data_IF_295095871348
#
_entry.id   IF_295095871348
#
_cell.length_a   1.000
_cell.length_b   1.000
_cell.length_c   1.000
_cell.angle_alpha   90.00
_cell.angle_beta   90.00
_cell.angle_gamma   90.00
#
_symmetry.space_group_name_H-M   'P 1'
#
loop_
_entity.id
_entity.type
_entity.pdbx_description
1 polymer ?
#
# COMPACT_ATOMS: atom_id res chain seq x y z
N UNK A 1 -16.63 5.46 2.39
CA UNK A 1 -16.41 3.93 1.86
C UNK A 1 -17.75 3.57 1.38
N UNK A 2 -17.69 2.78 0.56
CA UNK A 2 -19.11 2.54 -0.62
C UNK A 2 -20.42 1.62 -0.06
N UNK A 3 -21.16 2.47 0.15
CA UNK A 3 -22.29 1.41 0.68
C UNK A 3 -22.41 0.60 0.38
N UNK A 4 -22.32 0.90 -1.10
CA UNK A 4 -22.76 -0.36 -2.58
C UNK A 4 -21.74 -1.97 -1.56
N UNK A 5 -20.31 -1.65 -1.43
CA UNK A 5 -19.73 -3.26 -1.09
C UNK A 5 -20.95 -4.03 0.05
N UNK A 6 -21.34 -3.60 0.70
CA UNK A 6 -22.19 -4.11 1.71
C UNK A 6 -23.24 -4.65 1.35
N UNK A 7 -24.30 -3.58 0.87
CA UNK A 7 -25.61 -4.09 -0.19
C UNK A 7 -25.21 -5.45 -0.80
N UNK A 8 -24.37 -5.31 -1.65
CA UNK A 8 -23.47 -7.04 -2.69
C UNK A 8 -23.09 -7.81 -1.96
N UNK A 9 -22.39 -7.47 -0.80
CA UNK A 9 -22.34 -8.66 -0.07
C UNK A 9 -23.29 -9.73 0.87
N UNK A 10 -24.29 -8.86 1.03
CA UNK A 10 -25.36 -8.94 1.41
C UNK A 10 -26.20 -10.26 0.66
N UNK A 11 -26.15 -9.60 -1.15
CA UNK A 11 -26.72 -11.12 -1.87
C UNK A 11 -26.38 -11.73 -2.31
N UNK A 12 -24.98 -11.97 -1.54
CA UNK A 12 -24.03 -13.22 -2.21
C UNK A 12 -24.31 -14.62 -1.26
N UNK A 13 -25.78 -14.57 -0.66
CA UNK A 13 -26.01 -15.39 0.67
C UNK A 13 -25.97 -16.68 0.29
N UNK A 14 -25.39 -17.77 0.46
CA UNK A 14 -25.42 -19.39 0.21
C UNK A 14 -24.30 -19.80 1.14
N UNK A 15 -23.21 -18.86 1.38
CA UNK A 15 -21.93 -19.66 2.62
C UNK A 15 -21.72 -18.82 3.88
N UNK A 16 -21.09 -19.62 4.51
CA UNK A 16 -20.48 -18.71 6.08
C UNK A 16 -20.03 -17.57 5.90
N UNK A 17 -20.74 -16.58 6.47
CA UNK A 17 -20.04 -15.21 6.05
C UNK A 17 -18.53 -15.38 6.89
N UNK A 18 -17.28 -15.45 6.25
CA UNK A 18 -15.85 -15.48 6.72
C UNK A 18 -15.27 -14.38 7.10
N UNK A 19 -15.63 -13.10 7.12
CA UNK A 19 -14.97 -12.38 7.41
C UNK A 19 -15.40 -10.72 6.91
N UNK A 20 -15.40 -9.87 7.12
CA UNK A 20 -15.57 -8.54 5.62
C UNK A 20 -13.90 -7.90 6.33
N UNK A 21 -13.34 -6.88 4.94
CA UNK A 21 -12.13 -6.23 5.08
C UNK A 21 -12.53 -5.27 5.09
N UNK A 22 -11.97 -4.35 5.68
CA UNK A 22 -11.31 -2.72 5.00
C UNK A 22 -10.50 -2.57 4.84
N UNK A 23 -9.86 -1.24 4.43
CA UNK A 23 -8.43 -0.51 4.37
C UNK A 23 -8.50 0.64 4.47
N UNK A 24 -8.56 0.72 5.59
CA UNK A 24 -7.85 1.88 6.25
C UNK A 24 -6.69 2.68 5.70
N UNK A 25 -5.59 1.45 5.66
CA UNK A 25 -4.31 1.90 4.86
C UNK A 25 -3.25 2.85 6.06
N UNK A 26 -4.11 3.71 6.72
CA UNK A 26 -3.15 4.70 7.69
C UNK A 26 -3.38 4.56 9.26
N UNK A 27 -2.90 4.66 9.97
CA UNK A 27 -3.65 4.86 11.54
C UNK A 27 -4.65 6.09 12.35
N UNK A 28 -4.35 7.31 12.01
CA UNK A 28 -4.68 8.40 11.77
C UNK A 28 -5.69 9.08 10.62
N UNK A 29 -6.22 10.07 11.19
CA UNK A 29 -6.71 10.90 9.95
C UNK A 29 -5.83 11.57 8.97
N UNK A 30 -4.73 12.20 9.67
CA UNK A 30 -3.94 13.02 9.00
C UNK A 30 -2.56 11.74 7.77
N UNK A 31 -2.72 10.82 8.65
CA UNK A 31 -1.61 9.76 7.73
C UNK A 31 -2.84 9.27 6.50
N UNK A 32 -3.77 9.14 6.66
CA UNK A 32 -4.84 9.10 5.62
C UNK A 32 -4.83 9.84 4.66
N UNK A 33 -5.04 11.28 5.41
CA UNK A 33 -4.94 12.62 4.59
C UNK A 33 -3.76 12.30 3.48
N UNK A 34 -2.37 12.61 3.93
CA UNK A 34 -0.89 12.56 3.61
C UNK A 34 -0.83 11.31 2.28
N UNK A 35 -1.66 10.57 2.14
CA UNK A 35 -1.70 9.05 1.25
C UNK A 35 -2.58 9.31 0.49
N UNK A 36 -3.60 10.59 0.49
CA UNK A 36 -4.94 10.30 -0.28
C UNK A 36 -5.71 9.26 -0.11
N UNK A 37 -5.98 8.44 1.08
CA UNK A 37 -6.76 7.75 0.52
C UNK A 37 -8.27 8.09 0.83
N UNK A 38 -9.09 9.25 1.31
CA UNK A 38 -10.12 9.36 1.13
C UNK A 38 -11.13 8.86 1.45
N UNK A 39 -10.20 8.18 2.97
CA UNK A 39 -11.30 7.48 3.86
C UNK A 39 -10.93 8.00 5.27
N UNK A 40 -12.42 8.77 5.87
CA UNK A 40 -12.67 9.22 7.61
C UNK A 40 -12.18 7.77 8.15
N UNK A 41 -12.45 8.31 9.98
CA UNK A 41 -12.44 7.63 10.60
C UNK A 41 -13.92 7.39 10.67
N UNK A 42 -14.86 8.13 10.65
CA UNK A 42 -16.27 8.30 10.77
C UNK A 42 -16.93 7.15 9.10
N UNK A 43 -16.38 6.88 8.32
CA UNK A 43 -16.63 6.00 7.06
C UNK A 43 -16.02 4.95 7.81
N UNK A 44 -15.19 4.52 8.44
CA UNK A 44 -14.55 3.13 8.36
C UNK A 44 -15.78 2.54 10.03
N UNK A 45 -15.55 3.13 10.73
CA UNK A 45 -16.87 3.17 11.97
C UNK A 45 -18.28 2.93 11.44
N UNK A 46 -18.81 3.57 10.25
CA UNK A 46 -20.30 3.44 10.16
C UNK A 46 -20.29 2.25 9.61
N UNK A 47 -19.11 1.50 8.40
CA UNK A 47 -18.73 0.83 7.30
C UNK A 47 -18.90 -0.51 8.30
N UNK A 48 -17.87 -0.52 9.33
CA UNK A 48 -17.44 -1.35 10.44
C UNK A 48 -19.25 -1.78 11.56
N UNK A 49 -19.97 -0.93 11.80
CA UNK A 49 -21.09 -1.18 12.46
C UNK A 49 -22.12 -2.24 11.44
N UNK A 50 -22.38 -1.07 10.00
CA UNK A 50 -23.54 -2.41 9.18
C UNK A 50 -23.14 -3.39 9.10
N UNK A 51 -21.58 -4.08 9.54
CA UNK A 51 -20.48 -5.26 9.51
C UNK A 51 -21.20 -6.14 10.35
N UNK A 52 -20.58 -5.57 11.86
CA UNK A 52 -21.44 -6.28 13.01
C UNK A 52 -23.06 -6.43 12.82
N UNK A 53 -23.95 -5.56 12.52
CA UNK A 53 -25.76 -5.50 12.81
C UNK A 53 -25.88 -6.55 11.28
N UNK A 54 -25.24 -6.22 10.89
CA UNK A 54 -25.58 -7.37 9.77
C UNK A 54 -24.86 -9.18 10.05
N UNK A 55 -24.39 -9.06 11.21
CA UNK A 55 -24.00 -10.38 11.63
C UNK A 55 -22.62 -10.47 11.55
N UNK A 56 -21.63 -10.24 10.77
CA UNK A 56 -20.23 -10.80 10.56
C UNK A 56 -19.73 -10.77 12.06
N UNK A 57 -19.37 -11.85 12.72
CA UNK A 57 -18.49 -11.82 13.83
C UNK A 57 -16.96 -10.90 13.78
N UNK A 58 -16.79 -11.20 12.48
CA UNK A 58 -14.95 -11.10 12.00
C UNK A 58 -15.20 -9.51 11.34
N UNK A 59 -13.82 -8.37 11.45
CA UNK A 59 -13.72 -7.80 10.49
C UNK A 59 -12.08 -7.92 10.68
N UNK A 60 -11.61 -7.86 9.23
CA UNK A 60 -10.07 -7.57 8.74
C UNK A 60 -9.71 -6.38 8.74
N UNK A 61 -8.99 -5.34 9.14
CA UNK A 61 -8.05 -4.14 8.59
C UNK A 61 -7.11 -4.27 8.09
N UNK A 62 -6.78 -3.95 6.85
CA UNK A 62 -5.63 -3.65 6.16
C UNK A 62 -4.62 -2.21 6.45
N UNK A 63 -3.45 -2.22 6.80
CA UNK A 63 -2.72 -1.18 7.15
C UNK A 63 -1.03 -1.47 6.24
N UNK A 64 -0.66 -0.03 5.71
CA UNK A 64 0.09 0.23 6.10
C UNK A 64 1.60 0.66 7.10
N UNK A 65 2.91 -0.11 7.06
CA UNK A 65 3.95 0.71 8.00
C UNK A 65 5.26 1.38 7.33
N UNK A 66 5.73 2.35 7.79
CA UNK A 66 7.19 2.90 7.02
C UNK A 66 6.84 4.36 5.73
N UNK A 67 5.17 4.38 5.78
CA UNK A 67 5.02 5.46 5.29
C UNK A 67 5.70 7.08 5.04
N UNK A 68 5.66 7.74 4.11
CA UNK A 68 6.49 9.15 3.81
C UNK A 68 5.69 9.51 5.06
N UNK A 69 6.65 10.74 5.92
CA UNK A 69 5.63 11.55 7.00
C UNK A 69 5.28 10.69 8.12
N UNK A 70 5.15 9.39 8.02
CA UNK A 70 5.01 8.66 9.52
C UNK A 70 5.44 8.68 10.73
N UNK A 71 5.11 9.21 11.30
CA UNK A 71 5.09 9.37 13.00
C UNK A 71 5.06 8.20 13.75
N UNK A 72 5.18 8.01 15.33
CA UNK A 72 4.86 7.29 15.89
C UNK A 72 3.84 7.37 16.34
N UNK A 73 3.06 8.44 16.72
CA UNK A 73 1.45 8.40 16.78
C UNK A 73 0.88 8.02 15.54
N UNK A 74 0.81 7.59 14.37
CA UNK A 74 0.52 6.99 13.35
C UNK A 74 0.60 5.46 13.91
N UNK A 75 1.62 5.02 14.10
CA UNK A 75 1.96 3.65 14.25
C UNK A 75 0.88 3.55 15.85
N UNK A 76 0.60 4.04 16.24
CA UNK A 76 -0.33 4.08 18.30
C UNK A 76 -1.57 4.62 17.55
N UNK A 77 -2.01 4.76 16.32
CA UNK A 77 -3.08 5.23 15.71
C UNK A 77 -3.68 3.88 15.04
N UNK A 78 -3.02 3.26 14.43
CA UNK A 78 -3.38 1.56 14.28
C UNK A 78 -3.68 1.00 15.19
N UNK A 79 -3.17 0.96 16.52
CA UNK A 79 -3.82 0.00 17.45
C UNK A 79 -4.83 0.61 18.24
N UNK A 80 -5.07 1.72 18.27
CA UNK A 80 -6.13 2.49 18.65
C UNK A 80 -7.53 2.31 17.73
N UNK A 81 -7.44 2.77 16.55
CA UNK A 81 -8.32 2.44 15.62
C UNK A 81 -9.04 1.09 15.51
N UNK A 82 -8.24 0.04 15.36
CA UNK A 82 -8.27 -1.28 15.65
C UNK A 82 -9.31 -1.67 17.16
N UNK A 83 -8.49 -1.04 18.23
CA UNK A 83 -9.32 -1.28 19.51
C UNK A 83 -11.06 -0.68 19.09
N UNK A 84 -10.52 0.71 18.60
CA UNK A 84 -12.27 1.21 18.48
C UNK A 84 -13.43 0.37 17.65
N UNK A 85 -13.39 -0.04 16.48
CA UNK A 85 -14.12 -1.38 15.51
C UNK A 85 -14.11 -2.18 16.62
N UNK A 86 -13.23 -3.07 16.91
CA UNK A 86 -13.45 -4.25 18.00
C UNK A 86 -14.48 -3.85 19.41
N UNK A 87 -14.08 -2.51 19.88
CA UNK A 87 -15.50 -2.31 21.15
C UNK A 87 -16.63 -2.15 20.72
N UNK A 88 -17.22 -1.55 19.21
CA UNK A 88 -18.12 -1.06 18.46
C UNK A 88 -18.71 -2.52 18.19
N UNK A 89 -17.78 -3.65 17.74
CA UNK A 89 -18.61 -4.66 17.16
C UNK A 89 -18.62 -5.90 18.51
N UNK A 90 -17.86 -5.58 19.63
CA UNK A 90 -18.47 -5.90 20.99
C UNK A 90 -20.19 -5.03 21.76
N UNK A 91 -20.23 -4.01 21.63
CA UNK A 91 -21.29 -3.63 22.12
C UNK A 91 -22.63 -3.76 20.54
N UNK A 92 -22.47 -3.98 19.37
CA UNK A 92 -23.37 -4.61 18.49
C UNK A 92 -23.43 -6.19 18.76
N UNK A 93 -22.47 -6.70 18.73
CA UNK A 93 -23.09 -8.20 19.41
C UNK A 93 -23.06 -8.61 20.50
N UNK A 94 -22.87 -7.55 21.76
CA UNK A 94 -23.40 -7.34 23.04
C UNK A 94 -24.69 -7.34 23.33
N UNK A 95 -25.53 -7.02 22.50
CA UNK A 95 -26.85 -6.44 22.25
C UNK A 95 -27.87 -7.83 21.89
N UNK A 96 -26.97 -8.68 21.52
CA UNK A 96 -27.12 -9.85 21.04
C UNK A 96 -26.83 -11.23 22.19
N UNK A 97 -25.95 -10.78 23.01
CA UNK A 97 -25.45 -11.89 23.87
C UNK A 97 -24.68 -12.72 23.66
N UNK A 98 -23.59 -11.68 22.30
CA UNK A 98 -22.47 -12.46 21.92
C UNK A 98 -21.65 -11.73 21.89
N UNK A 99 -21.13 -10.88 22.51
CA UNK A 99 -19.90 -10.15 22.96
C UNK A 99 -18.47 -10.45 22.57
N UNK A 100 -18.53 -11.50 22.99
CA UNK A 100 -16.76 -12.46 22.93
C UNK A 100 -17.10 -13.16 21.35
N UNK A 101 -17.83 -13.14 20.31
CA UNK A 101 -17.67 -13.60 19.13
C UNK A 101 -16.80 -12.21 18.67
N UNK A 102 -17.03 -11.03 18.46
CA UNK A 102 -16.46 -10.03 17.98
C UNK A 102 -15.14 -9.85 17.89
N UNK A 103 -13.90 -10.27 16.57
CA UNK A 103 -13.15 -10.33 16.07
C UNK A 103 -12.20 -8.91 15.48
N UNK A 104 -11.28 -8.59 15.47
CA UNK A 104 -10.69 -7.69 14.15
C UNK A 104 -9.24 -8.17 14.06
N UNK A 105 -9.11 -8.79 13.00
CA UNK A 105 -7.54 -8.68 12.50
C UNK A 105 -6.99 -7.91 11.68
N UNK A 106 -5.78 -7.48 12.19
CA UNK A 106 -4.98 -6.23 11.56
C UNK A 106 -4.08 -7.35 10.89
N UNK A 107 -3.61 -6.56 9.61
CA UNK A 107 -2.51 -6.85 8.42
C UNK A 107 -2.09 -5.79 8.51
N UNK A 108 -0.62 -5.84 8.36
CA UNK A 108 0.37 -4.88 7.78
C UNK A 108 1.39 -5.29 7.10
N UNK A 109 1.47 -4.38 5.99
CA UNK A 109 2.26 -4.43 5.24
C UNK A 109 3.64 -3.27 5.46
N UNK A 110 4.24 -3.12 4.98
CA UNK A 110 5.34 -2.07 5.16
C UNK A 110 5.47 -1.88 3.84
N UNK A 111 5.54 -0.35 3.55
CA UNK A 111 5.28 0.74 2.36
C UNK A 111 6.20 0.27 1.66
N UNK A 112 5.75 0.01 0.35
CA UNK A 112 7.05 -0.33 -0.96
C UNK A 112 6.89 1.23 -2.16
N UNK A 113 7.95 1.80 -2.03
CA UNK A 113 7.93 2.91 -2.94
C UNK A 113 7.46 2.41 -4.76
N UNK A 114 6.29 2.97 -5.14
CA UNK A 114 5.76 2.60 -6.13
C UNK A 114 6.45 3.46 -7.38
N UNK A 115 7.02 3.06 -8.51
CA UNK A 115 7.15 4.39 -9.74
C UNK A 115 5.84 4.86 -10.08
N UNK A 116 5.91 5.88 -10.64
CA UNK A 116 4.70 6.45 -11.16
C UNK A 116 3.65 6.60 -9.70
N UNK A 117 3.81 6.83 -9.20
CA UNK A 117 3.18 7.29 -7.49
C UNK A 117 3.66 8.84 -6.88
N UNK A 118 3.19 9.67 -5.89
CA UNK A 118 3.12 11.13 -5.70
C UNK A 118 4.30 10.53 -4.33
N UNK A 119 4.82 9.26 -4.13
CA UNK A 119 5.80 8.75 -3.32
C UNK A 119 7.19 7.71 -3.99
N UNK A 120 7.00 8.01 -5.28
CA UNK A 120 8.13 7.54 -6.03
C UNK A 120 9.50 7.79 -5.68
N UNK A 121 10.08 9.10 -4.90
CA UNK A 121 10.91 9.74 -4.75
C UNK A 121 11.42 9.33 -3.58
N UNK A 122 10.30 8.60 -1.93
CA UNK A 122 10.91 8.59 -0.76
C UNK A 122 11.85 7.39 -1.02
N UNK A 123 12.75 6.96 -0.08
CA UNK A 123 13.31 5.82 0.02
C UNK A 123 12.24 4.98 0.69
N UNK A 124 12.25 3.29 0.73
CA UNK A 124 11.65 2.57 1.83
C UNK A 124 12.30 2.75 3.43
N UNK A 125 11.80 2.66 4.36
CA UNK A 125 12.38 2.47 5.61
C UNK A 125 13.38 1.39 5.46
N UNK A 126 14.33 1.31 6.26
CA UNK A 126 15.47 0.18 6.77
C UNK A 126 14.67 -1.03 7.64
N UNK A 127 15.24 -1.96 7.09
CA UNK A 127 14.69 -3.32 7.83
C UNK A 127 14.12 -3.48 9.29
N UNK A 128 15.69 -2.68 10.13
CA UNK A 128 15.60 -2.51 11.63
C UNK A 128 14.60 -1.49 11.83
N UNK A 129 14.41 -0.46 11.17
CA UNK A 129 12.98 0.86 11.41
C UNK A 129 11.71 0.17 11.13
N UNK A 130 11.15 -0.86 10.02
CA UNK A 130 10.26 -1.26 9.64
C UNK A 130 10.19 -2.75 11.25
N UNK A 131 11.12 -3.37 11.37
CA UNK A 131 11.07 -4.16 12.44
C UNK A 131 10.98 -3.43 13.87
N UNK A 132 11.09 -2.86 13.97
CA UNK A 132 11.06 -1.89 15.08
C UNK A 132 9.71 -1.20 14.99
N UNK A 133 9.34 -0.91 13.97
CA UNK A 133 7.80 -0.28 14.12
C UNK A 133 6.47 -1.61 14.12
N UNK A 134 6.85 -2.68 13.54
CA UNK A 134 6.01 -4.09 13.66
C UNK A 134 6.25 -4.39 15.12
N UNK A 135 7.36 -4.35 15.84
CA UNK A 135 7.48 -4.47 17.53
C UNK A 135 6.43 -4.15 17.93
N UNK A 136 6.59 -2.37 18.17
CA UNK A 136 6.08 -1.62 18.80
C UNK A 136 4.44 -1.30 18.89
N UNK A 137 3.92 -2.00 17.16
CA UNK A 137 2.49 -2.25 17.18
C UNK A 137 1.87 -4.06 17.62
N UNK A 138 2.89 -4.88 17.37
CA UNK A 138 2.32 -5.94 18.11
C UNK A 138 2.37 -5.86 19.65
N UNK A 139 3.11 -4.82 20.12
CA UNK A 139 2.76 -4.54 22.06
C UNK A 139 1.37 -3.83 22.14
N UNK A 140 0.93 -2.82 21.54
CA UNK A 140 0.05 -2.32 21.08
C UNK A 140 -1.24 -3.18 21.29
N UNK A 141 -1.24 -3.81 20.14
CA UNK A 141 -2.39 -4.66 19.57
C UNK A 141 -2.71 -6.10 20.81
N UNK A 142 -2.05 -6.13 22.19
CA UNK A 142 -1.80 -7.35 23.03
C UNK A 142 -3.38 -7.32 23.46
N UNK A 143 -4.50 -7.84 22.97
CA UNK A 143 -6.06 -7.34 23.50
C UNK A 143 -7.05 -8.57 22.58
N UNK A 144 -7.23 -9.11 24.09
CA UNK A 144 -8.50 -10.32 23.35
C UNK A 144 -9.42 -9.76 22.39
N UNK A 145 -8.77 -10.55 21.16
CA UNK A 145 -10.07 -10.45 20.33
C UNK A 145 -9.69 -9.54 18.69
N UNK A 146 -8.34 -9.10 18.98
CA UNK A 146 -7.98 -8.07 18.46
C UNK A 146 -6.25 -9.57 17.78
N UNK A 147 -6.02 -9.67 16.38
CA UNK A 147 -4.83 -9.81 16.12
C UNK A 147 -4.25 -9.07 15.46
N UNK A 148 -2.96 -9.78 15.37
CA UNK A 148 -1.93 -8.76 14.12
C UNK A 148 -1.15 -9.86 13.34
N UNK A 149 -1.59 -9.55 12.09
CA UNK A 149 -0.16 -10.35 11.08
C UNK A 149 0.87 -8.86 10.42
N UNK A 150 1.99 -9.67 10.14
CA UNK A 150 2.96 -8.42 9.32
C UNK A 150 3.24 -9.55 8.23
N UNK A 151 3.54 -8.38 7.02
CA UNK A 151 3.96 -9.15 5.93
C UNK A 151 5.75 -9.28 6.48
N UNK A 152 6.48 -10.08 5.74
CA UNK A 152 7.81 -10.52 5.95
C UNK A 152 8.62 -8.76 5.95
N UNK A 153 9.69 -8.39 6.30
CA UNK A 153 10.33 -7.67 6.17
C UNK A 153 10.97 -7.45 4.82
N UNK A 154 12.14 -8.67 4.72
CA UNK A 154 13.17 -9.05 3.48
C UNK A 154 12.46 -9.59 2.57
N UNK A 155 11.00 -9.93 2.07
CA UNK A 155 10.71 -10.16 1.18
C UNK A 155 10.20 -8.61 0.56
N UNK A 156 9.40 -7.77 1.67
CA UNK A 156 9.08 -6.30 1.88
C UNK A 156 10.64 -5.56 1.09
N UNK A 157 11.31 -5.68 1.39
CA UNK A 157 12.79 -4.83 1.37
C UNK A 157 13.33 -5.22 -0.21
N UNK A 158 13.23 -6.46 -0.41
CA UNK A 158 13.12 -7.22 -2.11
C UNK A 158 12.30 -6.31 -2.83
N UNK A 159 10.75 -6.35 -2.51
CA UNK A 159 9.82 -5.95 -3.22
C UNK A 159 10.56 -4.98 -3.70
N UNK A 160 11.00 -3.51 -3.08
CA UNK A 160 11.11 -2.34 -2.89
C UNK A 160 12.39 -2.16 -4.12
N UNK A 161 13.43 -2.95 -3.74
CA UNK A 161 14.72 -3.09 -4.39
C UNK A 161 14.43 -3.37 -6.30
N UNK A 162 13.22 -4.50 -6.59
CA UNK A 162 12.61 -4.33 -7.61
C UNK A 162 11.97 -3.36 -8.56
N UNK A 163 10.89 -3.30 -7.29
CA UNK A 163 10.12 -1.77 -8.28
C UNK A 163 11.15 -0.73 -8.46
N UNK A 164 12.15 -0.36 -7.52
CA UNK A 164 12.99 0.95 -8.06
C UNK A 164 14.07 0.30 -8.37
N UNK A 165 14.04 -0.77 -9.45
CA UNK A 165 15.49 -1.21 -9.62
C UNK A 165 15.79 -0.83 -11.54
N UNK A 166 16.66 -0.86 -11.55
CA UNK A 166 17.53 -0.64 -13.08
C UNK A 166 17.96 -2.18 -13.45
N UNK A 167 18.09 -1.80 -15.05
CA UNK A 167 18.52 -3.48 -15.60
C UNK A 167 19.68 -3.91 -14.80
N UNK A 168 20.59 -3.23 -14.19
CA UNK A 168 21.58 -4.07 -13.26
C UNK A 168 20.95 -5.25 -12.23
N UNK A 169 19.75 -4.94 -11.77
CA UNK A 169 19.01 -6.30 -11.30
C UNK A 169 18.87 -7.25 -11.81
N UNK A 170 18.93 -7.40 -13.61
CA UNK A 170 18.48 -9.06 -14.56
C UNK A 170 19.66 -9.50 -14.43
N UNK A 171 20.38 -9.30 -14.52
CA UNK A 171 21.78 -10.70 -13.69
C UNK A 171 21.26 -11.56 -11.60
N UNK A 172 20.93 -10.66 -10.92
CA UNK A 172 20.68 -10.66 -9.86
C UNK A 172 19.73 -11.58 -9.57
N UNK A 173 18.57 -11.84 -11.06
CA UNK A 173 17.15 -12.36 -10.96
C UNK A 173 17.38 -13.51 -11.36
N UNK A 174 17.95 -13.96 -12.12
CA UNK A 174 18.65 -14.93 -12.99
C UNK A 174 19.83 -16.32 -11.89
N UNK A 175 20.53 -14.91 -11.32
CA UNK A 175 21.20 -15.79 -10.41
C UNK A 175 20.40 -16.36 -8.99
N UNK A 176 19.97 -15.91 -8.63
CA UNK A 176 18.67 -15.78 -7.76
C UNK A 176 17.89 -17.09 -8.32
N UNK A 177 17.58 -17.15 -9.67
CA UNK A 177 17.06 -18.61 -9.96
C UNK A 177 17.77 -19.41 -10.12
N UNK A 178 19.05 -19.44 -10.95
CA UNK A 178 20.06 -20.29 -10.28
C UNK A 178 20.25 -21.27 -9.18
N UNK A 179 20.53 -20.30 -8.18
CA UNK A 179 20.54 -20.80 -6.93
C UNK A 179 19.28 -21.50 -5.98
N UNK A 180 18.12 -21.66 -6.92
CA UNK A 180 17.00 -22.39 -6.20
C UNK A 180 16.02 -21.30 -5.81
N UNK A 181 16.23 -20.21 -5.92
CA UNK A 181 14.76 -19.27 -5.67
C UNK A 181 13.47 -19.69 -6.36
N UNK A 182 12.21 -19.90 -5.91
CA UNK A 182 11.02 -20.42 -6.41
C UNK A 182 10.22 -20.18 -5.90
N UNK A 183 9.44 -19.27 -6.16
CA UNK A 183 7.66 -19.22 -5.44
C UNK A 183 7.99 -18.35 -4.63
N UNK A 184 8.85 -17.16 -4.59
CA UNK A 184 9.34 -16.93 -3.37
C UNK A 184 7.87 -15.52 -2.67
N UNK A 185 6.54 -15.64 -3.30
CA UNK A 185 5.07 -14.98 -3.22
C UNK A 185 4.68 -15.60 -1.68
N UNK A 186 5.46 -17.38 -1.64
CA UNK A 186 4.62 -18.22 -0.75
C UNK A 186 6.03 -17.86 0.93
N UNK A 187 5.34 -17.25 1.88
CA UNK A 187 5.81 -17.43 2.93
C UNK A 187 7.25 -18.46 3.28
N UNK A 188 6.65 -20.03 3.26
CA UNK A 188 7.26 -20.98 3.07
C UNK A 188 8.14 -21.43 2.03
N UNK A 189 8.41 -20.57 0.93
CA UNK A 189 9.20 -21.21 0.34
C UNK A 189 9.64 -19.68 0.20
N UNK A 190 9.81 -18.88 0.43
CA UNK A 190 10.80 -17.53 0.46
C UNK A 190 11.88 -17.91 1.14
N UNK A 191 13.00 -17.73 0.23
CA UNK A 191 15.02 -18.05 0.77
C UNK A 191 15.38 -16.71 0.74
N UNK A 192 15.15 -15.66 1.67
CA UNK A 192 16.05 -14.46 1.43
C UNK A 192 17.46 -14.72 1.47
N UNK A 193 18.23 -15.86 2.59
CA UNK A 193 19.82 -16.08 2.28
C UNK A 193 19.62 -15.97 0.68
N UNK A 194 19.29 -16.88 -0.14
CA UNK A 194 19.48 -17.10 -1.70
C UNK A 194 19.26 -15.72 -2.37
N UNK A 195 19.22 -14.89 -1.93
CA UNK A 195 18.34 -13.42 -2.58
C UNK A 195 19.83 -12.60 -2.19
N UNK A 196 20.26 -12.68 -0.73
CA UNK A 196 21.28 -11.87 -0.32
C UNK A 196 22.63 -12.53 -1.11
N UNK A 197 22.55 -14.13 -1.11
CA UNK A 197 23.80 -14.56 -2.06
C UNK A 197 23.93 -13.89 -2.96
N UNK A 198 22.57 -14.06 -4.01
CA UNK A 198 22.42 -13.92 -5.52
C UNK A 198 22.91 -12.09 -5.34
N UNK A 199 22.37 -11.40 -4.48
CA UNK A 199 23.28 -9.48 -5.14
C UNK A 199 24.72 -9.79 -4.83
N UNK A 200 25.48 -10.51 -3.63
CA UNK A 200 26.36 -10.66 -3.39
C UNK A 200 27.36 -11.09 -4.25
N UNK A 201 27.08 -12.13 -5.04
CA UNK A 201 27.45 -12.46 -6.45
C UNK A 201 28.03 -11.62 -7.27
N UNK A 202 26.73 -10.83 -7.63
CA UNK A 202 26.97 -9.67 -8.89
C UNK A 202 27.77 -8.44 -7.95
N UNK A 203 28.15 -8.24 -6.51
CA UNK A 203 28.57 -7.08 -5.97
C UNK A 203 27.68 -6.33 -5.89
N UNK A 204 26.39 -6.40 -5.66
CA UNK A 204 25.50 -5.58 -5.78
C UNK A 204 24.62 -5.73 -4.05
N UNK A 205 24.31 -4.58 -3.41
CA UNK A 205 23.39 -4.57 -2.53
C UNK A 205 21.96 -4.00 -2.93
N UNK A 206 20.74 -4.45 -2.41
CA UNK A 206 19.41 -4.54 -2.72
C UNK A 206 19.41 -2.91 -2.35
N UNK A 207 19.98 -2.13 -0.98
CA UNK A 207 19.73 -0.95 -0.23
C UNK A 207 19.93 -0.47 -1.36
N UNK A 208 20.85 -0.35 -2.32
CA UNK A 208 21.08 0.82 -3.26
C UNK A 208 19.60 1.18 -3.81
N UNK A 209 19.10 0.43 -4.01
CA UNK A 209 17.64 1.08 -4.53
C UNK A 209 16.62 0.92 -3.70
N UNK A 210 16.16 -0.09 -2.81
CA UNK A 210 15.13 -0.07 -1.61
C UNK A 210 15.37 1.35 -0.85
N UNK A 211 16.35 1.57 -0.32
CA UNK A 211 16.43 2.61 0.44
C UNK A 211 16.94 3.81 0.07
N UNK A 212 17.10 4.18 -1.62
CA UNK A 212 17.31 5.22 -2.13
C UNK A 212 16.86 6.30 -2.03
N UNK A 213 16.97 7.92 -1.68
CA UNK A 213 16.49 8.64 -2.02
C UNK A 213 16.18 9.32 -2.99
N UNK A 214 15.55 9.92 -3.87
CA UNK A 214 15.76 10.57 -5.11
C UNK A 214 15.26 12.07 -4.83
N UNK A 215 15.81 13.10 -5.66
CA UNK A 215 15.44 14.63 -5.44
C UNK A 215 14.42 14.56 -6.88
N UNK A 216 13.44 15.54 -6.75
CA UNK A 216 12.41 15.66 -7.51
C UNK A 216 13.11 16.11 -8.83
N UNK A 217 14.31 16.61 -9.09
CA UNK A 217 15.12 17.09 -10.29
C UNK A 217 15.49 15.18 -10.77
N UNK A 218 15.68 14.71 -10.51
CA UNK A 218 16.77 13.28 -10.45
C UNK A 218 15.96 12.35 -12.27
N UNK A 219 16.59 11.73 -12.68
CA UNK A 219 16.28 10.89 -13.56
C UNK A 219 15.93 9.75 -13.05
N UNK A 220 15.24 9.26 -12.92
CA UNK A 220 14.78 7.87 -12.29
C UNK A 220 14.59 6.48 -13.28
N UNK A 221 14.90 5.34 -12.65
CA UNK A 221 14.96 4.01 -13.21
C UNK A 221 13.92 3.90 -14.49
N UNK A 222 13.14 4.34 -14.22
CA UNK A 222 11.61 3.63 -14.64
C UNK A 222 11.02 5.35 -15.68
N UNK A 223 11.68 6.36 -15.65
CA UNK A 223 11.45 7.56 -16.30
C UNK A 223 11.22 7.51 -17.73
N UNK A 224 11.61 6.01 -18.27
CA UNK A 224 11.70 6.15 -19.86
C UNK A 224 10.29 5.66 -20.19
N UNK A 225 9.54 4.65 -19.40
CA UNK A 225 8.35 4.68 -19.42
C UNK A 225 6.87 6.04 -19.21
N UNK A 226 5.95 5.73 -19.98
CA UNK A 226 4.88 6.88 -19.76
C UNK A 226 3.74 5.97 -19.36
N UNK A 227 2.99 6.06 -18.58
CA UNK A 227 1.98 5.17 -18.11
C UNK A 227 0.61 6.12 -17.99
N UNK A 228 0.57 7.58 -18.60
CA UNK A 228 -0.36 8.41 -18.79
C UNK A 228 -0.39 9.79 -17.74
N UNK A 229 0.71 9.20 -16.60
CA UNK A 229 0.15 10.41 -15.33
C UNK A 229 1.37 10.85 -15.84
N UNK A 230 1.07 12.18 -16.06
CA UNK A 230 2.54 13.89 -15.76
C UNK A 230 3.38 13.79 -14.72
N UNK A 231 4.42 13.50 -15.05
CA UNK A 231 5.45 14.19 -13.64
C UNK A 231 5.40 15.58 -13.04
N UNK A 232 4.54 16.17 -13.71
CA UNK A 232 3.77 17.53 -13.03
C UNK A 232 3.18 17.34 -11.91
N UNK A 233 2.20 16.25 -12.94
CA UNK A 233 1.02 15.74 -11.38
C UNK A 233 1.67 15.29 -10.38
N UNK A 234 2.42 14.16 -10.63
CA UNK A 234 3.10 13.43 -9.32
C UNK A 234 3.79 14.58 -8.57
N UNK A 235 4.74 15.41 -8.89
CA UNK A 235 4.93 16.80 -8.25
C UNK A 235 4.39 17.00 -7.09
N UNK A 236 3.26 17.44 -8.02
CA UNK A 236 2.44 18.35 -7.12
C UNK A 236 1.55 17.44 -5.64
N UNK A 237 0.92 16.55 -6.29
CA UNK A 237 0.69 15.59 -5.48
C UNK A 237 1.72 14.99 -3.87
N UNK A 238 2.77 15.22 -4.44
CA UNK A 238 4.19 15.30 -3.13
C UNK A 238 3.90 16.17 -2.98
N UNK A 239 3.96 16.96 -3.06
CA UNK A 239 3.84 18.33 -2.55
C UNK A 239 2.85 18.60 -1.53
N UNK A 240 1.62 18.24 -2.23
CA UNK A 240 0.16 18.21 -1.03
C UNK A 240 0.28 17.48 -0.16
N UNK A 241 1.03 15.79 0.13
CA UNK A 241 0.96 14.95 0.85
C UNK A 241 2.13 15.64 1.81
N UNK A 242 3.26 16.06 1.39
CA UNK A 242 3.82 16.81 2.56
C UNK A 242 2.85 17.69 3.57
N UNK A 243 2.23 18.67 2.86
CA UNK A 243 1.32 19.74 3.49
C UNK A 243 -0.15 19.09 3.93
N UNK A 244 0.14 17.40 4.05
CA UNK A 244 -1.39 17.18 4.70
C UNK A 244 -2.43 17.46 3.78
N UNK A 245 -2.21 17.67 3.09
CA UNK A 245 -3.40 17.89 1.66
C UNK A 245 -3.99 17.03 1.17
N UNK A 246 -5.44 16.53 1.02
CA UNK A 246 -5.72 15.78 0.27
C UNK A 246 -6.33 15.96 -1.24
N UNK A 247 -6.25 15.33 -2.37
CA UNK A 247 -6.28 16.11 -3.84
C UNK A 247 -7.77 14.98 -3.53
N UNK A 248 -9.11 16.14 -4.10
CA UNK A 248 -10.35 15.76 -4.52
C UNK A 248 -10.60 14.87 -5.59
N UNK A 249 -11.95 14.14 -5.35
CA UNK A 249 -12.31 13.37 -6.66
C UNK A 249 -12.74 14.09 -7.60
N UNK A 250 -11.90 13.78 -9.07
CA UNK A 250 -12.16 14.78 -10.19
C UNK A 250 -13.62 14.45 -10.47
N UNK A 251 -14.33 13.59 -10.69
CA UNK A 251 -15.81 13.20 -10.62
C UNK A 251 -16.79 14.21 -10.07
N UNK A 252 -16.44 14.45 -9.01
CA UNK A 252 -17.45 15.32 -7.82
C UNK A 252 -17.31 17.21 -8.37
N UNK A 253 -15.71 17.16 -8.02
CA UNK A 253 -14.99 18.27 -7.61
C UNK A 253 -14.05 19.06 -9.18
N UNK A 254 -14.28 18.08 -10.12
CA UNK A 254 -13.76 18.70 -11.51
C UNK A 254 -12.26 17.97 -11.50
N UNK A 255 -11.51 18.06 -12.71
CA UNK A 255 -10.67 17.63 -13.46
C UNK A 255 -9.19 18.11 -12.56
N UNK A 256 -8.21 17.36 -11.82
CA UNK A 256 -7.14 17.48 -11.11
C UNK A 256 -6.03 17.34 -12.13
N UNK A 257 -6.13 17.56 -13.55
CA UNK A 257 -5.18 17.63 -14.49
C UNK A 257 -3.90 16.22 -14.29
N UNK A 258 -4.25 15.06 -13.76
CA UNK A 258 -3.52 13.96 -14.10
C UNK A 258 -2.82 13.57 -15.13
N UNK A 259 -3.56 13.84 -16.58
CA UNK A 259 -3.07 13.78 -18.03
C UNK A 259 -3.59 12.51 -18.07
N UNK A 260 -4.25 11.25 -17.47
CA UNK A 260 -4.91 10.03 -17.90
C UNK A 260 -6.31 10.02 -19.07
N UNK A 261 -7.34 10.99 -18.66
CA UNK A 261 -8.28 10.70 -19.59
C UNK A 261 -8.62 11.48 -20.68
N UNK A 262 -7.33 12.02 -21.37
CA UNK A 262 -7.18 12.73 -22.15
C UNK A 262 -6.39 12.22 -23.86
N UNK A 263 -6.78 10.57 -23.47
CA UNK A 263 -6.43 10.15 -24.83
C UNK A 263 -6.78 8.33 -24.42
N UNK A 264 -5.73 7.48 -25.38
CA UNK A 264 -5.84 6.18 -25.09
C UNK A 264 -4.84 5.69 -24.06
N UNK A 265 -5.51 4.98 -22.86
CA UNK A 265 -4.89 4.71 -21.87
C UNK A 265 -3.87 3.77 -21.96
N UNK A 266 -2.73 3.79 -22.62
CA UNK A 266 -1.80 2.38 -22.77
C UNK A 266 -0.33 2.64 -22.14
N UNK A 267 0.56 1.92 -21.97
CA UNK A 267 1.78 2.07 -21.75
C UNK A 267 2.63 2.62 -22.61
N UNK A 268 3.35 3.70 -22.87
CA UNK A 268 4.12 4.16 -23.72
C UNK A 268 5.61 3.98 -23.03
N UNK A 269 6.79 4.21 -23.98
CA UNK A 269 8.28 4.57 -24.04
C UNK A 269 8.30 6.44 -23.86
N UNK A 270 8.91 6.83 -23.40
CA UNK A 270 8.91 8.34 -22.98
C UNK A 270 10.51 8.39 -23.31
N UNK A 271 10.51 10.07 -23.45
CA UNK A 271 11.62 10.83 -23.56
C UNK A 271 12.49 10.23 -25.29
N UNK A 272 13.28 9.93 -24.99
CA UNK A 272 14.36 9.34 -26.21
C UNK A 272 13.74 8.03 -27.08
N UNK A 273 13.31 7.32 -26.17
CA UNK A 273 12.40 6.40 -26.58
C UNK A 273 11.31 6.35 -26.92
N UNK A 274 10.67 7.55 -27.23
CA UNK A 274 9.31 7.55 -27.64
C UNK A 274 9.47 7.24 -29.06
N UNK A 275 9.32 5.97 -29.79
CA UNK A 275 9.15 5.87 -30.91
C UNK A 275 8.66 7.57 -31.74
N UNK A 276 9.36 8.18 -32.83
CA UNK A 276 9.53 9.17 -33.84
C UNK A 276 7.92 8.91 -34.07
N UNK A 277 6.67 9.56 -33.76
CA UNK A 277 5.41 9.52 -34.36
C UNK A 277 5.47 9.74 -35.47
N UNK A 278 5.56 9.72 -36.64
CA UNK A 278 5.29 9.51 -37.93
C UNK A 278 4.13 10.94 -38.16
N UNK A 279 4.47 12.10 -38.10
CA UNK A 279 3.72 13.07 -38.59
C UNK A 279 2.75 12.58 -40.12
N UNK A 280 1.97 11.77 -40.22
CA UNK A 280 1.20 11.25 -40.88
C UNK A 280 0.06 12.05 -41.19
N UNK A 281 -0.40 13.13 -42.17
CA UNK A 281 -1.34 13.61 -42.99
C UNK A 281 -2.36 14.22 -42.17
N UNK A 282 -2.87 15.60 -43.25
CA UNK A 282 -3.95 16.65 -43.04
C UNK A 282 -3.41 17.84 -42.72
N UNK A 283 -2.72 17.65 -44.06
CA UNK A 283 -2.91 19.59 -44.94
C UNK A 283 -4.13 19.05 -45.80
N UNK A 284 -4.72 20.38 -45.80
CA UNK A 284 -5.89 20.85 -47.03
C UNK A 284 -7.18 20.02 -46.67
#
# INVERSE_FOLDING_TARGET
>A
MDSFSIALARDVEKSRRTGLTFAPEAGTQRMRDIINKGVTEDDLMAAATDAFESGWDQIKLYFMIGLPFETLEDIDGIAALSRRVLQLGRQVAGARGKAGRARVNVSVSSFVPKPHTPFQWFPQNTREQLEEKQSCLKERVRVRGLSVSFHDVEASHLEAAFARGDRRLAPVIERAWDLGCRFDGWSDQFRPGLWQQAFSDMSLDSSMWANAEYGYGDTLPWDHIDMGVSRAFLLREAHRAEDGLTTPDCREAGCSGCGVCRGDVRVRLAGEFAGSSSQGGGQA
#
